data_IF_797388139035
#
_entry.id   IF_797388139035
#
_cell.length_a   1.000
_cell.length_b   1.000
_cell.length_c   1.000
_cell.angle_alpha   90.00
_cell.angle_beta   90.00
_cell.angle_gamma   90.00
#
_symmetry.space_group_name_H-M   'P 1'
#
loop_
_entity.id
_entity.type
_entity.pdbx_description
1 polymer ?
#
# COMPACT_ATOMS: atom_id res chain seq x y z
N UNK A 1 -34.25 -19.68 -4.58
CA UNK A 1 -33.85 -18.80 -3.78
C UNK A 1 -32.98 -19.67 -2.99
N UNK A 2 -31.95 -18.94 -2.89
CA UNK A 2 -30.69 -19.10 -1.93
C UNK A 2 -30.76 -18.77 -0.75
N UNK A 3 -30.67 -20.17 0.64
CA UNK A 3 -30.82 -19.74 1.44
C UNK A 3 -29.58 -18.76 2.24
N UNK A 4 -30.08 -17.71 3.03
CA UNK A 4 -28.72 -16.51 3.41
C UNK A 4 -28.27 -17.64 4.51
N UNK A 5 -27.06 -17.38 4.42
CA UNK A 5 -26.35 -18.60 5.92
C UNK A 5 -26.76 -17.90 7.10
N UNK A 6 -26.75 -18.43 8.17
CA UNK A 6 -27.23 -17.97 9.38
C UNK A 6 -26.58 -16.87 9.90
N UNK A 7 -25.21 -17.09 9.81
CA UNK A 7 -24.40 -16.42 10.30
C UNK A 7 -24.49 -14.64 9.81
N UNK A 8 -24.94 -14.70 8.44
CA UNK A 8 -25.00 -13.38 7.76
C UNK A 8 -26.03 -12.97 8.23
N UNK A 9 -27.01 -13.56 8.65
CA UNK A 9 -28.25 -12.90 9.07
C UNK A 9 -28.55 -12.68 10.51
N UNK A 10 -27.51 -13.03 11.20
CA UNK A 10 -27.44 -12.46 12.53
C UNK A 10 -26.31 -11.41 12.37
N UNK A 11 -25.18 -11.28 11.49
CA UNK A 11 -24.02 -10.17 10.98
C UNK A 11 -25.33 -8.98 10.65
N UNK A 12 -25.95 -9.05 9.82
CA UNK A 12 -27.32 -8.11 9.23
C UNK A 12 -27.98 -7.42 10.52
N UNK A 13 -28.58 -8.31 11.41
CA UNK A 13 -29.50 -7.73 12.29
C UNK A 13 -28.99 -7.09 13.80
N UNK A 14 -27.49 -7.36 13.63
CA UNK A 14 -26.80 -6.79 14.38
C UNK A 14 -26.08 -5.48 13.99
N UNK A 15 -25.53 -5.22 13.18
CA UNK A 15 -25.49 -4.32 12.28
C UNK A 15 -26.85 -3.21 11.87
N UNK A 16 -27.37 -3.55 11.47
CA UNK A 16 -28.90 -2.80 11.70
C UNK A 16 -29.39 -1.61 12.97
N UNK A 17 -29.04 -2.89 14.15
CA UNK A 17 -29.04 -2.39 15.52
C UNK A 17 -27.93 -1.62 16.09
N UNK A 18 -26.95 -1.33 15.44
CA UNK A 18 -26.14 -0.63 15.35
C UNK A 18 -26.38 0.88 15.14
N UNK A 19 -26.53 0.90 13.45
CA UNK A 19 -26.93 1.47 12.74
C UNK A 19 -28.15 2.46 13.21
N UNK A 20 -29.38 1.94 13.53
CA UNK A 20 -30.49 2.64 14.41
C UNK A 20 -30.12 2.91 15.99
N UNK A 21 -28.97 3.29 16.32
CA UNK A 21 -28.86 4.02 17.66
C UNK A 21 -29.49 2.49 18.28
N UNK A 22 -29.46 1.38 18.24
CA UNK A 22 -30.31 0.39 19.19
C UNK A 22 -28.96 -0.25 20.19
N UNK A 23 -27.89 -0.43 19.76
CA UNK A 23 -26.32 -0.26 20.43
C UNK A 23 -25.92 1.00 20.47
N UNK A 24 -25.17 1.63 21.57
CA UNK A 24 -24.52 2.70 21.25
C UNK A 24 -23.06 2.38 21.38
N UNK A 25 -22.28 3.50 20.89
CA UNK A 25 -20.52 3.53 21.35
C UNK A 25 -20.69 3.30 22.27
N UNK A 26 -19.56 1.90 23.24
CA UNK A 26 -19.05 1.58 24.08
C UNK A 26 -20.32 0.44 25.05
N UNK A 27 -21.32 -0.16 24.30
CA UNK A 27 -22.30 -0.62 24.46
C UNK A 27 -21.48 -2.10 24.21
N UNK A 28 -21.93 -3.15 25.52
CA UNK A 28 -21.22 -4.20 25.14
C UNK A 28 -21.94 -5.22 24.35
N UNK A 29 -22.03 -5.95 23.07
CA UNK A 29 -22.79 -6.95 22.45
C UNK A 29 -22.87 -8.52 23.44
N UNK A 30 -23.91 -9.03 23.29
CA UNK A 30 -24.03 -10.32 23.86
C UNK A 30 -22.97 -10.95 23.24
N UNK A 31 -22.83 -11.85 24.18
CA UNK A 31 -21.08 -12.83 23.92
C UNK A 31 -21.36 -13.88 23.11
N UNK A 32 -20.58 -14.70 22.24
CA UNK A 32 -20.37 -15.50 21.32
C UNK A 32 -21.80 -16.84 21.80
N UNK A 33 -21.52 -17.02 22.94
CA UNK A 33 -22.69 -17.99 23.63
C UNK A 33 -24.14 -17.36 23.75
N UNK A 34 -24.55 -16.57 24.05
CA UNK A 34 -25.57 -16.08 24.78
C UNK A 34 -26.20 -15.32 23.07
N UNK A 35 -25.57 -15.17 21.82
CA UNK A 35 -25.77 -15.39 20.67
C UNK A 35 -26.32 -16.39 19.73
N UNK A 36 -25.28 -17.26 20.37
CA UNK A 36 -25.47 -19.09 20.11
C UNK A 36 -26.89 -19.36 20.51
N UNK A 37 -27.37 -18.90 21.75
CA UNK A 37 -28.90 -19.55 22.40
C UNK A 37 -29.50 -18.46 21.96
N UNK A 38 -29.81 -17.76 21.59
CA UNK A 38 -31.05 -16.33 21.08
C UNK A 38 -30.87 -16.74 19.84
N UNK A 39 -30.08 -17.04 19.03
CA UNK A 39 -30.60 -17.44 17.32
C UNK A 39 -30.51 -18.72 17.20
N UNK A 40 -30.53 -19.85 18.63
CA UNK A 40 -30.47 -21.39 18.31
C UNK A 40 -29.24 -21.72 16.88
N UNK A 41 -28.28 -21.41 17.36
CA UNK A 41 -27.33 -21.50 16.17
C UNK A 41 -26.32 -21.98 16.87
N UNK A 42 -25.00 -22.70 16.48
CA UNK A 42 -23.74 -23.03 16.94
C UNK A 42 -23.01 -21.78 17.09
N UNK A 43 -21.83 -21.95 18.58
CA UNK A 43 -20.73 -20.68 18.79
C UNK A 43 -20.66 -20.83 17.43
N UNK A 44 -19.78 -21.72 16.42
CA UNK A 44 -18.79 -21.16 15.26
C UNK A 44 -20.05 -19.99 15.11
N UNK A 45 -20.94 -20.28 14.67
CA UNK A 45 -21.74 -19.64 13.10
C UNK A 45 -21.89 -18.11 14.50
N UNK A 46 -22.27 -18.06 15.05
CA UNK A 46 -22.29 -16.76 15.99
C UNK A 46 -21.36 -16.23 16.45
N UNK A 47 -19.84 -16.79 16.46
CA UNK A 47 -18.52 -16.42 16.41
C UNK A 47 -17.90 -15.66 14.93
N UNK A 48 -18.29 -16.26 13.52
CA UNK A 48 -18.34 -16.09 12.68
C UNK A 48 -19.09 -14.47 12.41
N UNK A 49 -20.27 -14.68 12.84
CA UNK A 49 -21.05 -13.17 12.77
C UNK A 49 -20.57 -11.97 13.38
N UNK A 50 -20.12 -12.36 14.50
CA UNK A 50 -19.48 -11.22 15.25
C UNK A 50 -17.92 -11.18 14.99
N UNK A 51 -16.98 -11.99 14.10
CA UNK A 51 -15.71 -11.49 13.20
C UNK A 51 -16.21 -10.55 12.14
N UNK A 52 -17.07 -10.86 11.34
CA UNK A 52 -17.58 -9.82 10.31
C UNK A 52 -17.83 -8.75 10.88
N UNK A 53 -18.76 -8.14 12.04
CA UNK A 53 -18.82 -6.82 12.62
C UNK A 53 -17.50 -6.32 13.01
N UNK A 54 -16.05 -7.15 13.40
CA UNK A 54 -15.31 -6.57 13.84
C UNK A 54 -14.00 -6.06 12.41
N UNK A 55 -14.26 -6.49 11.06
CA UNK A 55 -13.94 -6.72 10.30
C UNK A 55 -14.09 -5.77 9.53
N UNK A 56 -15.67 -4.91 9.76
CA UNK A 56 -16.21 -4.00 9.55
C UNK A 56 -15.75 -2.49 10.54
N UNK A 57 -15.59 -3.02 11.59
CA UNK A 57 -14.96 -1.91 12.39
C UNK A 57 -15.86 -1.09 13.04
N UNK A 58 -16.84 -2.07 13.10
CA UNK A 58 -18.28 -1.97 13.86
C UNK A 58 -18.45 -2.28 15.74
N UNK A 59 -17.48 -3.22 15.99
CA UNK A 59 -17.20 -3.46 17.11
C UNK A 59 -15.32 -3.87 17.25
N UNK A 60 -14.92 -3.85 18.87
CA UNK A 60 -13.71 -4.37 18.86
C UNK A 60 -13.96 -4.93 20.43
N UNK A 61 -13.18 -6.32 20.08
CA UNK A 61 -12.94 -7.38 21.46
C UNK A 61 -11.84 -6.79 22.02
N UNK A 62 -12.01 -7.21 23.49
CA UNK A 62 -11.64 -7.05 24.57
C UNK A 62 -11.22 -8.27 25.02
N UNK A 63 -10.02 -8.46 25.57
CA UNK A 63 -9.74 -10.07 26.04
C UNK A 63 -10.41 -9.84 27.88
N UNK A 64 -11.08 -11.28 27.65
CA UNK A 64 -11.79 -11.31 29.25
C UNK A 64 -12.61 -10.20 29.80
N UNK A 65 -13.17 -8.98 29.01
CA UNK A 65 -14.22 -8.26 29.33
C UNK A 65 -15.25 -8.38 27.84
N UNK A 66 -15.20 -8.61 26.64
CA UNK A 66 -16.17 -9.04 25.88
C UNK A 66 -16.19 -7.93 24.55
N UNK A 67 -17.03 -8.24 23.79
CA UNK A 67 -17.08 -7.52 22.60
C UNK A 67 -18.02 -6.10 22.86
N UNK A 68 -17.43 -4.74 22.26
CA UNK A 68 -18.17 -3.30 22.32
C UNK A 68 -18.17 -3.27 21.08
N UNK A 69 -18.84 -2.48 21.06
CA UNK A 69 -19.71 -1.17 19.93
C UNK A 69 -18.30 -0.05 19.62
N UNK A 70 -17.64 0.13 18.96
CA UNK A 70 -16.69 1.19 18.99
C UNK A 70 -17.48 2.18 17.72
N UNK A 71 -16.71 3.70 18.19
CA UNK A 71 -17.64 4.42 17.02
C UNK A 71 -16.81 4.25 15.75
N UNK A 72 -18.05 4.05 15.11
CA UNK A 72 -17.47 3.75 13.58
C UNK A 72 -17.15 5.30 12.93
N UNK A 73 -15.62 5.11 13.22
CA UNK A 73 -15.02 5.99 12.40
C UNK A 73 -15.92 6.17 10.83
N UNK A 74 -16.42 6.42 11.01
CA UNK A 74 -17.61 6.85 9.36
C UNK A 74 -15.50 6.98 8.74
N UNK A 75 -15.53 6.52 8.18
CA UNK A 75 -14.27 6.39 6.80
C UNK A 75 -14.93 8.00 6.15
N UNK A 76 -14.11 8.98 6.29
CA UNK A 76 -14.56 9.92 5.44
C UNK A 76 -15.52 9.73 4.23
N UNK A 77 -16.76 10.10 5.26
CA UNK A 77 -17.75 9.88 3.76
C UNK A 77 -17.08 10.37 1.97
N UNK A 78 -17.00 9.47 1.22
CA UNK A 78 -16.46 9.84 -0.37
C UNK A 78 -17.13 11.41 -0.68
N UNK A 79 -16.39 12.27 -0.14
CA UNK A 79 -17.17 13.29 -1.23
C UNK A 79 -18.04 13.42 -1.25
N UNK A 80 -19.63 13.85 -0.83
CA UNK A 80 -20.69 13.68 -1.41
C UNK A 80 -20.65 14.83 -2.59
N UNK A 81 -20.39 14.16 -3.52
CA UNK A 81 -20.23 15.04 -4.81
C UNK A 81 -21.86 15.84 -4.79
N UNK A 82 -22.62 16.80 -4.69
CA UNK A 82 -23.80 17.24 -4.73
C UNK A 82 -24.69 16.30 -6.44
N UNK A 83 -25.48 16.20 -6.17
CA UNK A 83 -26.04 15.19 -7.18
C UNK A 83 -26.38 16.32 -8.36
N UNK A 84 -26.11 17.23 -8.39
CA UNK A 84 -26.66 18.37 -9.21
C UNK A 84 -25.79 18.93 -10.41
N UNK A 85 -24.96 18.22 -11.36
CA UNK A 85 -24.46 18.65 -12.31
C UNK A 85 -24.68 17.60 -13.16
N UNK A 86 -25.79 17.16 -13.84
CA UNK A 86 -26.25 16.49 -14.77
C UNK A 86 -24.81 16.99 -16.04
N UNK A 87 -24.27 16.91 -15.98
CA UNK A 87 -23.45 16.79 -17.13
C UNK A 87 -23.51 16.05 -18.20
N UNK A 88 -24.93 16.02 -19.74
CA UNK A 88 -24.74 15.09 -20.27
C UNK A 88 -23.96 14.14 -20.60
N UNK A 89 -24.42 12.81 -20.04
CA UNK A 89 -23.50 11.51 -20.43
C UNK A 89 -23.56 11.73 -21.78
N UNK A 90 -22.19 11.16 -22.71
CA UNK A 90 -21.62 11.12 -23.55
C UNK A 90 -22.07 9.37 -23.87
N UNK A 91 -23.01 9.02 -24.79
CA UNK A 91 -23.31 7.86 -24.88
C UNK A 91 -22.15 6.89 -24.58
N UNK A 92 -21.93 5.71 -24.08
CA UNK A 92 -20.81 4.85 -24.01
C UNK A 92 -20.97 4.10 -24.99
N UNK A 93 -19.82 3.81 -26.16
CA UNK A 93 -19.54 2.79 -26.81
C UNK A 93 -20.92 1.62 -26.80
N UNK A 94 -20.91 0.31 -27.70
CA UNK A 94 -21.38 -0.41 -28.01
C UNK A 94 -20.41 -1.56 -27.04
N UNK A 95 -19.31 -1.60 -26.59
CA UNK A 95 -18.62 -2.21 -25.88
C UNK A 95 -17.90 -1.45 -24.65
N UNK A 96 -17.79 -2.18 -23.69
CA UNK A 96 -17.69 -1.61 -22.21
C UNK A 96 -16.09 -1.15 -22.62
N UNK A 97 -16.25 0.15 -21.85
CA UNK A 97 -14.61 0.85 -21.88
C UNK A 97 -13.54 0.19 -21.63
N UNK A 98 -12.37 0.21 -22.21
CA UNK A 98 -11.29 -0.50 -21.42
C UNK A 98 -10.35 0.93 -20.66
N UNK A 99 -10.26 0.49 -19.52
CA UNK A 99 -8.66 1.07 -18.82
C UNK A 99 -7.36 0.59 -18.73
N UNK A 100 -6.09 0.93 -19.58
CA UNK A 100 -4.58 0.26 -19.43
C UNK A 100 -4.21 0.48 -18.15
N UNK A 101 -3.50 -0.46 -17.54
CA UNK A 101 -3.05 -0.45 -16.32
C UNK A 101 -1.53 -0.81 -17.08
N UNK A 102 -0.42 0.46 -16.64
CA UNK A 102 0.97 0.45 -17.00
C UNK A 102 1.34 0.00 -15.36
N UNK A 103 2.09 -0.98 -14.77
CA UNK A 103 2.71 -1.23 -13.76
C UNK A 103 4.74 -1.49 -13.97
N UNK A 104 5.42 -0.85 -13.52
CA UNK A 104 6.69 -1.27 -12.96
C UNK A 104 6.75 -2.52 -12.48
N UNK A 105 5.90 -3.34 -11.92
CA UNK A 105 5.84 -4.65 -11.42
C UNK A 105 5.09 -4.48 -9.97
N UNK A 106 5.02 -5.94 -9.61
CA UNK A 106 4.07 -6.49 -8.29
C UNK A 106 4.58 -7.17 -7.99
N UNK A 107 4.49 -8.08 -6.49
CA UNK A 107 4.79 -8.98 -5.96
C UNK A 107 4.03 -9.12 -4.67
N UNK A 108 4.03 -10.22 -3.63
CA UNK A 108 3.20 -10.40 -2.88
C UNK A 108 3.36 -8.93 -1.34
N UNK A 109 4.52 -8.30 -1.49
CA UNK A 109 4.82 -7.47 -0.40
C UNK A 109 4.52 -6.25 -1.20
N UNK A 110 4.20 -5.99 -2.02
CA UNK A 110 3.44 -4.68 -2.79
C UNK A 110 3.30 -4.85 -4.11
N UNK A 111 1.66 -4.63 -4.65
CA UNK A 111 1.33 -4.17 -5.86
C UNK A 111 -0.10 -5.47 -6.26
N UNK A 112 0.41 -6.14 -5.22
CA UNK A 112 -0.86 -7.05 -5.61
C UNK A 112 -2.35 -7.05 -5.35
N UNK A 113 -2.52 -6.07 -4.06
CA UNK A 113 -3.57 -5.57 -3.85
C UNK A 113 -4.20 -4.43 -3.86
N UNK A 114 -3.49 -3.85 -4.50
CA UNK A 114 -3.37 -2.94 -5.42
C UNK A 114 -4.30 -3.03 -6.69
N UNK A 115 -3.28 -4.06 -7.70
CA UNK A 115 -3.82 -4.41 -8.84
C UNK A 115 -5.32 -5.12 -8.88
N UNK A 116 -5.07 -6.11 -7.89
CA UNK A 116 -6.90 -6.78 -7.41
C UNK A 116 -8.11 -5.46 -6.86
N UNK A 117 -7.78 -4.68 -6.45
CA UNK A 117 -8.51 -3.40 -6.22
C UNK A 117 -8.43 -2.57 -7.18
N UNK A 118 -7.61 -2.33 -8.06
CA UNK A 118 -7.89 -1.66 -9.60
C UNK A 118 -8.97 -2.83 -10.51
N UNK A 119 -8.66 -4.14 -10.50
CA UNK A 119 -9.75 -4.77 -11.00
C UNK A 119 -11.04 -4.59 -10.45
N UNK A 120 -11.30 -4.64 -9.67
CA UNK A 120 -12.45 -4.87 -9.03
C UNK A 120 -13.26 -3.14 -8.88
N UNK A 121 -12.61 -2.19 -8.85
CA UNK A 121 -13.09 -0.88 -9.00
C UNK A 121 -13.59 -0.67 -10.84
N UNK A 122 -12.49 -1.12 -11.62
CA UNK A 122 -12.84 -1.66 -12.53
C UNK A 122 -14.41 -1.83 -13.06
N UNK A 123 -14.33 -3.54 -12.81
CA UNK A 123 -15.48 -3.97 -12.56
C UNK A 123 -16.80 -3.49 -12.16
N UNK A 124 -16.31 -2.56 -11.09
CA UNK A 124 -17.83 -1.68 -10.32
C UNK A 124 -18.11 -0.86 -11.25
N UNK A 125 -17.05 -0.17 -11.68
CA UNK A 125 -17.77 1.10 -12.95
C UNK A 125 -18.14 1.03 -13.84
N UNK A 126 -18.04 -0.53 -14.62
CA UNK A 126 -18.13 -1.10 -16.09
C UNK A 126 -17.01 -0.90 -17.14
N UNK A 127 -15.92 -0.80 -16.78
CA UNK A 127 -14.88 -1.08 -17.26
C UNK A 127 -14.62 -2.20 -17.41
N UNK A 128 -13.51 -2.56 -19.08
CA UNK A 128 -12.65 -3.40 -18.72
C UNK A 128 -11.07 -3.35 -18.33
N UNK A 129 -10.19 -4.17 -18.48
CA UNK A 129 -8.80 -3.62 -18.08
C UNK A 129 -7.86 -4.13 -18.45
N UNK A 130 -6.98 -4.09 -19.22
CA UNK A 130 -5.71 -4.28 -19.79
C UNK A 130 -4.66 -4.19 -18.89
N UNK A 131 -3.64 -5.13 -18.79
CA UNK A 131 -2.53 -5.10 -17.88
C UNK A 131 -1.23 -5.11 -18.81
N UNK A 132 -0.66 -4.11 -18.63
CA UNK A 132 1.29 -3.81 -19.22
C UNK A 132 2.03 -3.91 -17.88
N UNK A 133 2.94 -4.76 -17.87
CA UNK A 133 4.12 -4.81 -16.90
C UNK A 133 5.09 -3.95 -17.52
N UNK A 134 6.01 -3.16 -17.16
CA UNK A 134 7.17 -2.61 -17.94
C UNK A 134 8.79 -3.20 -17.20
N UNK A 135 8.99 -3.80 -15.85
CA UNK A 135 9.71 -4.37 -15.17
C UNK A 135 10.84 -3.57 -15.12
N UNK A 136 11.15 -2.32 -14.41
CA UNK A 136 11.69 -1.31 -14.96
C UNK A 136 12.17 -0.99 -15.62
N UNK A 137 11.99 -1.20 -17.08
CA UNK A 137 12.29 -0.66 -18.42
C UNK A 137 11.70 0.27 -19.30
N UNK A 138 12.08 1.46 -19.41
CA UNK A 138 11.63 2.78 -19.79
C UNK A 138 11.18 2.72 -21.29
N UNK A 139 11.66 1.98 -21.78
CA UNK A 139 11.33 1.60 -23.08
C UNK A 139 9.78 0.76 -23.31
N UNK A 140 9.77 -0.36 -22.46
CA UNK A 140 8.70 -1.29 -22.04
C UNK A 140 7.46 -0.47 -21.74
N UNK A 141 7.81 0.98 -20.82
CA UNK A 141 6.79 1.38 -20.40
C UNK A 141 6.55 2.06 -21.53
N UNK A 142 7.09 3.03 -22.44
CA UNK A 142 6.99 3.65 -23.72
C UNK A 142 5.83 2.82 -24.85
N UNK A 143 6.88 1.67 -25.03
CA UNK A 143 5.79 0.30 -25.81
C UNK A 143 4.04 0.10 -25.62
N UNK A 144 4.75 -0.01 -24.18
CA UNK A 144 3.02 -0.55 -23.11
C UNK A 144 1.93 0.22 -23.27
N UNK A 145 2.74 2.29 -23.55
CA UNK A 145 1.95 3.14 -23.02
C UNK A 145 1.03 2.82 -24.60
N UNK A 146 2.08 3.26 -25.60
CA UNK A 146 1.45 3.13 -27.06
C UNK A 146 0.65 2.06 -27.87
N UNK A 147 1.26 0.85 -27.18
CA UNK A 147 0.13 -0.19 -27.80
C UNK A 147 -1.41 -0.47 -26.95
N UNK A 148 -1.50 0.16 -25.71
CA UNK A 148 -2.74 0.28 -25.30
C UNK A 148 -3.43 1.87 -25.67
N UNK A 149 -2.59 2.99 -26.10
CA UNK A 149 -3.41 3.44 -27.02
C UNK A 149 -4.02 3.28 -28.29
N UNK A 150 -3.48 2.25 -28.98
CA UNK A 150 -3.25 1.99 -30.31
C UNK A 150 -4.75 1.02 -30.24
N UNK A 151 -4.70 0.42 -29.02
CA UNK A 151 -6.21 -0.30 -28.67
C UNK A 151 -6.91 0.28 -28.59
N UNK A 152 -7.47 1.36 -28.13
CA UNK A 152 -7.79 2.20 -27.74
C UNK A 152 -8.76 2.46 -26.50
N UNK A 153 -7.88 2.06 -25.59
CA UNK A 153 -7.90 2.46 -24.35
C UNK A 153 -8.70 3.69 -23.89
N UNK A 154 -9.71 4.02 -22.89
CA UNK A 154 -10.84 5.13 -22.22
C UNK A 154 -9.40 6.09 -21.56
N UNK A 155 -8.80 4.92 -21.06
CA UNK A 155 -7.47 6.07 -19.86
C UNK A 155 -6.85 5.10 -19.66
N UNK A 156 -5.63 5.38 -18.75
CA UNK A 156 -4.41 5.08 -18.10
C UNK A 156 -4.18 5.00 -16.88
N UNK A 157 -4.07 4.39 -15.35
CA UNK A 157 -3.66 4.76 -15.04
C UNK A 157 -1.84 3.70 -14.92
N UNK A 158 -0.98 4.41 -14.49
CA UNK A 158 0.56 4.41 -14.38
C UNK A 158 1.37 4.35 -13.36
N UNK A 159 1.98 3.06 -12.82
CA UNK A 159 3.07 3.42 -11.68
C UNK A 159 4.57 3.85 -12.90
N UNK A 160 4.72 4.88 -13.19
CA UNK A 160 5.75 4.72 -13.66
C UNK A 160 7.19 4.70 -13.05
N UNK A 161 8.16 3.94 -14.20
CA UNK A 161 9.11 3.49 -14.09
C UNK A 161 10.01 4.09 -13.58
N UNK A 162 10.60 5.58 -13.82
CA UNK A 162 11.19 6.85 -13.11
C UNK A 162 10.32 7.98 -13.21
N UNK A 163 10.81 9.32 -12.36
CA UNK A 163 10.09 10.46 -12.02
C UNK A 163 11.03 11.27 -12.84
N UNK A 164 12.00 11.53 -13.70
CA UNK A 164 12.72 12.62 -13.73
C UNK A 164 13.23 12.45 -15.19
N UNK A 165 12.92 11.20 -16.11
CA UNK A 165 13.24 11.32 -16.94
C UNK A 165 11.71 10.97 -17.75
N UNK A 166 10.93 11.32 -17.85
CA UNK A 166 9.80 10.73 -18.57
C UNK A 166 9.74 10.51 -19.91
N UNK A 167 8.30 9.61 -20.26
CA UNK A 167 8.58 8.73 -21.18
C UNK A 167 7.78 9.71 -22.20
N UNK A 168 8.20 10.31 -23.42
CA UNK A 168 7.67 11.19 -24.36
C UNK A 168 5.87 11.13 -24.33
N UNK A 169 5.62 9.79 -23.83
CA UNK A 169 4.03 9.02 -24.37
C UNK A 169 3.74 9.74 -22.85
N UNK A 170 3.98 10.23 -22.26
CA UNK A 170 3.54 10.61 -20.74
C UNK A 170 3.25 11.87 -21.21
N UNK A 171 4.14 12.84 -21.54
CA UNK A 171 3.75 14.15 -21.78
C UNK A 171 3.06 14.23 -22.85
N UNK A 172 3.15 13.64 -23.81
CA UNK A 172 1.96 13.84 -24.97
C UNK A 172 0.79 13.48 -24.25
N UNK A 173 0.17 12.21 -23.56
CA UNK A 173 -1.27 12.11 -23.28
C UNK A 173 -1.51 13.56 -22.10
N UNK A 174 -0.58 14.05 -21.25
CA UNK A 174 -0.78 14.98 -21.07
C UNK A 174 -1.18 16.33 -21.36
N UNK A 175 -0.13 16.46 -22.48
CA UNK A 175 -0.55 17.94 -23.23
C UNK A 175 -2.24 17.25 -23.97
N UNK A 176 -2.19 16.36 -24.53
CA UNK A 176 -4.02 15.78 -25.25
C UNK A 176 -4.75 15.90 -24.56
N UNK A 177 -4.58 16.06 -23.24
CA UNK A 177 -5.86 16.14 -22.13
C UNK A 177 -6.33 14.25 -22.39
N UNK A 178 -5.40 13.27 -22.52
CA UNK A 178 -5.77 12.06 -22.28
C UNK A 178 -5.91 11.33 -20.98
N UNK A 179 -7.19 11.08 -20.66
CA UNK A 179 -7.07 10.67 -19.25
C UNK A 179 -6.02 9.54 -18.71
N UNK A 180 -5.44 9.84 -17.65
CA UNK A 180 -4.38 9.53 -17.13
C UNK A 180 -4.20 10.00 -15.40
N UNK A 181 -4.00 8.71 -14.79
CA UNK A 181 -3.65 9.18 -13.33
C UNK A 181 -2.36 8.27 -12.95
N UNK A 182 -1.66 8.95 -11.91
CA UNK A 182 -0.80 8.04 -11.60
C UNK A 182 -0.75 7.39 -10.37
N UNK A 183 0.11 6.61 -9.97
CA UNK A 183 0.03 5.61 -8.67
C UNK A 183 1.07 5.55 -8.11
N UNK A 184 1.25 5.39 -6.86
CA UNK A 184 2.73 5.15 -5.95
C UNK A 184 3.64 6.07 -6.72
N UNK A 185 4.06 6.61 -7.31
CA UNK A 185 5.29 7.57 -8.39
C UNK A 185 4.58 8.77 -8.87
N UNK A 186 5.00 10.27 -8.34
CA UNK A 186 4.48 11.39 -8.65
C UNK A 186 5.46 11.65 -9.78
N UNK A 187 4.58 12.30 -11.16
CA UNK A 187 5.17 13.30 -11.59
C UNK A 187 5.43 14.73 -11.28
N UNK A 188 6.40 15.16 -11.19
CA UNK A 188 6.73 16.29 -10.51
C UNK A 188 6.46 17.59 -11.80
N UNK A 189 5.88 18.44 -11.95
CA UNK A 189 5.53 19.45 -12.89
C UNK A 189 5.13 18.77 -14.12
N UNK A 190 4.24 17.80 -14.44
CA UNK A 190 3.53 17.29 -15.17
C UNK A 190 1.94 17.22 -14.64
N UNK A 191 0.99 18.06 -15.11
CA UNK A 191 -0.06 18.07 -14.66
C UNK A 191 -0.94 16.71 -15.15
N UNK A 192 -0.58 15.84 -13.98
CA UNK A 192 -1.56 14.67 -14.34
C UNK A 192 -1.90 14.10 -12.56
N UNK A 193 -2.93 13.92 -12.85
CA UNK A 193 -3.26 13.51 -11.19
C UNK A 193 -2.77 12.50 -10.30
N UNK A 194 -2.66 12.13 -9.45
CA UNK A 194 -2.25 11.48 -7.99
C UNK A 194 -3.18 10.63 -7.15
N UNK A 195 -2.13 9.34 -7.09
CA UNK A 195 -2.78 8.74 -5.97
C UNK A 195 -1.75 7.59 -5.67
N UNK A 196 -1.78 8.10 -4.06
CA UNK A 196 -0.23 7.44 -3.32
C UNK A 196 -0.43 7.88 -1.71
N UNK A 197 0.60 6.69 -1.03
CA UNK A 197 1.04 7.50 -0.06
C UNK A 197 1.62 8.77 0.30
N UNK A 198 1.43 9.44 1.67
CA UNK A 198 2.62 10.24 1.57
C UNK A 198 3.64 9.93 2.34
N UNK A 199 4.71 9.28 1.44
CA UNK A 199 5.59 8.56 1.49
C UNK A 199 6.54 9.60 2.59
N UNK A 200 6.90 10.89 2.45
CA UNK A 200 7.47 11.79 3.43
C UNK A 200 7.06 11.84 4.86
N UNK A 201 6.20 11.79 5.35
CA UNK A 201 5.35 11.63 6.64
C UNK A 201 5.52 10.67 7.25
N UNK A 202 4.89 9.31 6.51
CA UNK A 202 5.40 8.04 6.62
C UNK A 202 6.73 7.30 7.13
N UNK A 203 7.79 8.02 6.33
CA UNK A 203 9.09 7.43 6.35
C UNK A 203 9.81 8.30 7.72
N UNK A 204 8.92 9.75 8.05
CA UNK A 204 9.42 10.82 9.36
C UNK A 204 9.08 9.45 10.58
N UNK A 205 7.56 9.24 10.72
CA UNK A 205 7.09 8.25 11.51
C UNK A 205 7.84 6.58 11.67
N UNK A 206 8.00 6.21 10.68
CA UNK A 206 8.67 5.72 10.99
C UNK A 206 10.02 5.40 11.29
N UNK A 207 11.42 6.61 11.30
CA UNK A 207 12.59 6.94 11.26
C UNK A 207 12.11 7.08 12.81
N UNK A 208 10.94 8.47 13.81
CA UNK A 208 10.98 8.60 14.87
C UNK A 208 10.43 7.10 15.75
N UNK A 209 9.96 6.62 15.19
CA UNK A 209 10.07 4.97 15.99
C UNK A 209 10.95 4.64 16.32
N UNK A 210 12.21 4.32 15.49
CA UNK A 210 13.64 4.17 15.73
C UNK A 210 14.27 4.87 16.62
N UNK A 211 14.49 6.71 16.60
CA UNK A 211 14.58 7.80 17.80
C UNK A 211 13.96 7.50 18.91
N UNK A 212 12.74 7.52 19.08
CA UNK A 212 11.88 7.05 20.42
C UNK A 212 12.50 5.69 21.07
N UNK A 213 13.14 4.86 20.68
CA UNK A 213 13.51 3.71 21.13
C UNK A 213 14.87 3.61 21.56
N UNK A 214 15.50 4.83 21.20
CA UNK A 214 16.94 5.28 21.85
C UNK A 214 18.22 4.99 20.16
N UNK A 215 17.41 4.60 19.48
CA UNK A 215 18.52 4.22 18.08
C UNK A 215 18.79 5.40 17.57
N UNK A 216 20.50 5.82 17.30
CA UNK A 216 20.57 6.83 16.91
C UNK A 216 22.20 6.61 15.61
N UNK A 217 22.45 5.72 15.22
CA UNK A 217 23.12 5.05 14.00
C UNK A 217 22.42 4.77 12.97
N UNK A 218 21.42 4.85 12.47
CA UNK A 218 20.12 4.05 11.70
C UNK A 218 21.27 3.93 10.02
N UNK A 219 21.25 2.63 9.95
CA UNK A 219 21.92 2.51 8.15
C UNK A 219 20.79 2.93 7.49
N UNK A 220 20.58 4.10 6.43
CA UNK A 220 19.04 3.77 5.42
C UNK A 220 19.42 2.62 4.17
N UNK A 221 18.88 2.23 4.26
CA UNK A 221 18.96 1.20 2.88
C UNK A 221 18.18 1.15 1.52
N UNK A 222 19.20 1.25 0.89
CA UNK A 222 17.90 1.87 -1.03
C UNK A 222 18.42 0.44 -2.20
N UNK A 223 17.75 0.76 -3.41
CA UNK A 223 18.26 0.15 -4.15
C UNK A 223 19.25 1.43 -5.18
N UNK A 224 20.13 0.67 -6.01
CA UNK A 224 20.88 1.29 -6.86
C UNK A 224 19.91 2.22 -7.52
N UNK A 225 20.75 3.64 -8.03
CA UNK A 225 20.44 4.64 -9.07
C UNK A 225 18.16 4.73 -9.21
N UNK A 226 17.50 4.06 -7.84
CA UNK A 226 16.59 4.49 -8.23
C UNK A 226 16.15 5.63 -7.48
N UNK A 227 15.97 7.20 -8.45
CA UNK A 227 15.60 8.00 -8.19
C UNK A 227 14.02 8.62 -8.64
N UNK A 228 13.42 7.74 -7.94
CA UNK A 228 11.78 7.76 -7.70
C UNK A 228 11.47 8.82 -6.87
N UNK A 229 10.49 9.32 -6.65
CA UNK A 229 9.72 10.35 -6.41
C UNK A 229 9.22 9.78 -4.87
N UNK A 230 8.81 8.70 -4.69
CA UNK A 230 8.66 7.61 -3.49
C UNK A 230 9.96 7.47 -2.76
N UNK A 231 11.26 7.31 -2.93
CA UNK A 231 12.59 6.91 -2.61
C UNK A 231 13.18 8.71 -2.10
N UNK A 232 12.84 9.66 -3.20
CA UNK A 232 13.06 11.18 -2.29
C UNK A 232 12.26 11.48 -1.38
N UNK A 233 11.32 11.08 -1.17
CA UNK A 233 9.98 11.71 -0.15
C UNK A 233 10.78 11.03 1.16
N UNK A 234 11.02 9.75 0.71
CA UNK A 234 11.27 8.81 2.27
C UNK A 234 12.42 9.14 2.46
N UNK A 235 13.56 9.23 1.82
CA UNK A 235 14.51 9.73 2.27
C UNK A 235 14.88 11.29 2.96
N UNK A 236 13.50 12.17 2.41
CA UNK A 236 13.37 13.04 3.21
C UNK A 236 12.49 13.59 4.39
N UNK A 237 11.98 12.34 4.62
CA UNK A 237 11.30 12.04 6.13
C UNK A 237 12.11 11.78 7.15
N UNK A 238 13.17 10.53 6.31
CA UNK A 238 14.27 10.10 7.34
C UNK A 238 14.86 11.06 7.73
N UNK A 239 15.41 12.10 7.12
CA UNK A 239 16.18 12.91 7.26
C UNK A 239 15.47 14.68 7.92
N UNK A 240 14.01 14.64 8.09
CA UNK A 240 13.32 15.49 9.00
C UNK A 240 13.25 15.00 10.54
N UNK A 241 13.17 13.69 10.54
CA UNK A 241 13.03 12.88 11.66
C UNK A 241 14.42 12.87 12.92
N UNK A 242 15.42 12.96 12.03
CA UNK A 242 16.80 13.01 12.47
C UNK A 242 16.98 14.80 12.84
N UNK A 243 16.65 15.60 12.24
CA UNK A 243 16.69 17.14 12.10
C UNK A 243 15.75 17.36 13.51
N UNK A 244 14.32 16.99 13.71
CA UNK A 244 13.88 16.94 14.73
C UNK A 244 14.61 16.66 16.25
N UNK A 245 15.31 15.62 16.20
CA UNK A 245 15.81 14.86 17.78
C UNK A 245 17.35 15.58 17.89
N UNK A 246 17.67 16.76 17.06
CA UNK A 246 18.64 17.67 17.16
C UNK A 246 19.76 16.85 15.99
N UNK A 247 19.98 15.85 15.44
CA UNK A 247 20.34 14.47 14.84
C UNK A 247 20.55 14.87 13.49
N UNK A 248 21.53 14.54 12.96
CA UNK A 248 22.27 14.67 11.26
C UNK A 248 22.04 13.10 10.63
N UNK A 249 21.47 12.75 9.42
CA UNK A 249 21.64 11.21 8.86
C UNK A 249 23.02 11.48 8.61
N UNK A 250 23.62 10.39 8.87
CA UNK A 250 25.20 10.34 8.02
C UNK A 250 24.72 9.64 7.42
N UNK A 251 25.22 10.15 5.74
CA UNK A 251 24.74 9.40 4.30
C UNK A 251 26.03 8.66 4.54
N UNK A 252 27.12 8.41 5.21
CA UNK A 252 28.07 7.67 5.14
C UNK A 252 27.77 6.17 6.00
N UNK A 253 26.66 6.03 6.41
CA UNK A 253 26.21 4.82 6.78
C UNK A 253 24.90 3.75 6.25
N UNK A 254 24.86 4.60 5.02
CA UNK A 254 24.16 3.85 4.19
C UNK A 254 24.23 2.85 2.93
N UNK A 255 23.35 2.04 3.13
CA UNK A 255 24.16 0.85 2.03
C UNK A 255 23.09 1.63 0.80
N UNK A 256 23.54 1.80 -0.23
CA UNK A 256 22.76 2.45 -1.38
C UNK A 256 23.09 1.59 -2.99
N UNK A 257 23.83 0.78 -3.02
CA UNK A 257 24.31 0.09 -4.54
C UNK A 257 23.55 -1.16 -3.95
N UNK A 258 22.20 -1.49 -3.88
CA UNK A 258 21.47 -2.88 -3.62
C UNK A 258 20.71 -3.37 -5.27
N UNK A 259 21.24 -4.06 -6.13
CA UNK A 259 20.67 -4.24 -7.05
C UNK A 259 19.44 -5.71 -7.52
N UNK A 260 19.38 -6.55 -6.38
CA UNK A 260 18.84 -7.89 -6.06
C UNK A 260 17.18 -7.60 -6.28
N UNK A 261 16.84 -6.66 -5.66
CA UNK A 261 15.43 -6.00 -5.64
C UNK A 261 14.74 -5.33 -6.68
N UNK A 262 15.81 -4.65 -7.79
CA UNK A 262 15.40 -4.28 -8.77
C UNK A 262 14.58 -4.75 -9.57
N UNK A 263 13.57 -4.66 -10.36
CA UNK A 263 12.14 -5.94 -11.52
C UNK A 263 13.08 -5.99 -12.40
N UNK A 264 13.98 -5.37 -13.05
CA UNK A 264 14.85 -5.86 -14.50
C UNK A 264 15.98 -6.46 -13.93
N UNK A 265 16.41 -6.95 -12.71
CA UNK A 265 16.82 -8.07 -12.27
C UNK A 265 16.31 -9.86 -11.67
N UNK A 266 15.05 -9.48 -11.25
CA UNK A 266 14.08 -10.44 -11.20
C UNK A 266 14.17 -11.43 -11.56
N UNK A 267 14.03 -11.07 -13.32
CA UNK A 267 14.01 -11.82 -14.31
C UNK A 267 15.19 -12.75 -14.80
N UNK A 268 16.07 -12.49 -14.66
CA UNK A 268 17.03 -12.86 -15.24
C UNK A 268 18.41 -13.19 -14.27
N UNK A 269 18.91 -12.71 -13.39
CA UNK A 269 19.86 -12.98 -12.37
C UNK A 269 19.57 -12.85 -11.13
N UNK A 270 18.56 -13.16 -10.78
CA UNK A 270 18.02 -13.06 -9.45
C UNK A 270 19.09 -13.31 -8.11
N UNK A 271 19.45 -14.80 -8.20
CA UNK A 271 20.43 -15.42 -7.15
C UNK A 271 21.86 -15.12 -7.76
N UNK A 272 22.20 -14.85 -8.21
CA UNK A 272 24.19 -14.70 -8.55
C UNK A 272 24.03 -13.16 -7.94
N UNK A 273 23.26 -11.79 -8.77
CA UNK A 273 23.14 -10.78 -7.90
C UNK A 273 22.49 -10.35 -6.37
N UNK A 274 22.05 -11.07 -5.61
CA UNK A 274 21.47 -11.49 -4.68
C UNK A 274 22.85 -12.07 -3.67
N UNK A 275 23.56 -13.29 -4.37
CA UNK A 275 24.68 -13.26 -3.44
C UNK A 275 26.02 -11.86 -3.54
N UNK A 276 25.68 -11.35 -4.81
CA UNK A 276 26.63 -10.09 -4.76
C UNK A 276 26.72 -9.12 -3.85
N UNK A 277 25.30 -8.80 -3.80
CA UNK A 277 24.81 -7.70 -3.18
C UNK A 277 24.71 -8.24 -1.16
N UNK A 278 24.35 -9.33 -0.48
CA UNK A 278 25.07 -10.12 0.21
C UNK A 278 26.34 -9.99 0.87
N UNK A 279 27.03 -10.23 0.47
CA UNK A 279 28.31 -10.00 0.44
C UNK A 279 28.98 -8.86 0.41
N UNK A 280 28.48 -7.65 -0.43
CA UNK A 280 28.83 -6.06 0.24
C UNK A 280 27.93 -5.73 1.46
N UNK A 281 26.49 -6.23 1.40
CA UNK A 281 26.43 -5.80 2.91
C UNK A 281 27.03 -6.34 4.11
N UNK A 282 27.75 -7.58 3.73
CA UNK A 282 28.28 -8.17 5.07
C UNK A 282 29.38 -7.07 5.26
N UNK A 283 30.35 -7.20 4.13
CA UNK A 283 31.20 -5.93 4.31
C UNK A 283 31.30 -4.86 5.09
N UNK A 284 30.07 -4.18 4.53
CA UNK A 284 29.52 -2.65 5.01
C UNK A 284 29.35 -2.65 6.48
N UNK A 285 28.64 -4.10 6.67
CA UNK A 285 28.27 -4.13 8.60
C UNK A 285 29.17 -4.28 9.32
N UNK A 286 30.27 -4.93 9.01
CA UNK A 286 31.89 -5.65 9.58
C UNK A 286 32.55 -4.39 9.71
N UNK A 287 32.52 -3.72 8.20
CA UNK A 287 33.17 -1.92 8.70
C UNK A 287 32.49 -0.96 9.32
N UNK A 288 31.05 -0.99 9.55
CA UNK A 288 30.65 0.10 10.46
C UNK A 288 30.08 -0.89 11.78
N UNK A 289 30.32 -1.36 12.91
CA UNK A 289 30.10 -1.54 14.12
C UNK A 289 29.59 -0.99 15.04
N UNK A 290 29.07 0.72 14.45
CA UNK A 290 28.27 1.89 15.37
C UNK A 290 27.32 1.89 15.09
N UNK A 291 26.70 1.10 13.90
CA UNK A 291 25.57 0.81 13.12
C UNK A 291 24.79 -0.19 14.41
N UNK A 292 23.37 0.79 14.66
CA UNK A 292 22.44 0.29 16.05
C UNK A 292 21.32 -0.31 15.29
N UNK A 293 20.73 0.36 14.12
CA UNK A 293 19.33 -0.22 13.72
C UNK A 293 19.81 0.12 11.51
N UNK A 294 18.57 -0.60 11.02
CA UNK A 294 18.43 -0.38 9.84
C UNK A 294 17.42 -0.04 9.31
N UNK A 295 17.21 1.10 8.20
CA UNK A 295 15.64 1.81 7.49
C UNK A 295 15.98 1.08 6.48
N UNK A 296 15.13 -0.03 5.86
CA UNK A 296 15.21 -0.50 4.47
C UNK A 296 13.72 0.23 3.95
N UNK A 297 14.36 0.76 2.90
CA UNK A 297 12.78 1.58 1.96
C UNK A 297 11.96 0.27 1.20
N UNK A 298 11.90 -0.62 1.26
CA UNK A 298 11.00 -1.62 1.11
C UNK A 298 11.10 -2.97 1.44
N UNK A 299 10.17 -4.05 1.88
CA UNK A 299 10.53 -5.13 2.42
C UNK A 299 11.23 -6.07 2.07
N UNK A 300 11.65 -6.23 0.51
CA UNK A 300 12.54 -7.27 0.07
C UNK A 300 14.08 -7.19 0.48
N UNK A 301 14.50 -5.70 0.53
CA UNK A 301 15.63 -4.78 0.93
C UNK A 301 15.63 -5.29 2.53
N UNK A 302 14.91 -5.12 3.34
CA UNK A 302 14.70 -5.60 5.03
C UNK A 302 15.29 -6.58 5.20
N UNK A 303 14.72 -7.82 4.07
CA UNK A 303 14.95 -9.38 4.47
C UNK A 303 16.39 -9.65 3.72
N UNK A 304 16.65 -9.24 2.94
CA UNK A 304 18.38 -8.85 2.34
C UNK A 304 19.33 -8.77 3.83
N UNK A 305 18.96 -7.51 4.46
CA UNK A 305 19.81 -7.22 5.17
C UNK A 305 19.30 -7.76 6.73
N UNK A 306 18.43 -8.33 6.97
CA UNK A 306 18.37 -9.44 8.33
C UNK A 306 18.61 -10.46 7.94
N UNK A 307 18.70 -11.22 6.78
CA UNK A 307 19.39 -12.27 6.55
C UNK A 307 21.42 -11.97 6.51
N UNK A 308 21.91 -11.21 6.31
CA UNK A 308 22.99 -10.88 6.11
C UNK A 308 23.38 -11.05 7.84
N UNK A 309 22.48 -10.26 8.38
CA UNK A 309 22.53 -9.57 9.92
C UNK A 309 22.38 -11.04 11.04
N UNK A 310 21.84 -12.23 10.35
CA UNK A 310 21.72 -13.27 10.92
C UNK A 310 22.59 -13.96 10.51
N UNK A 311 23.63 -13.37 9.50
CA UNK A 311 24.85 -14.96 9.34
C UNK A 311 25.61 -14.25 10.31
N UNK A 312 26.11 -13.01 10.72
CA UNK A 312 26.68 -12.05 11.59
C UNK A 312 25.90 -11.93 12.97
N UNK A 313 25.18 -12.92 13.42
CA UNK A 313 24.73 -13.24 14.72
C UNK A 313 24.17 -11.75 15.37
N UNK A 314 23.87 -10.58 14.86
CA UNK A 314 23.82 -9.50 14.71
C UNK A 314 21.83 -9.08 14.76
N UNK A 315 21.17 -10.23 14.35
CA UNK A 315 19.79 -9.92 14.10
C UNK A 315 18.80 -9.45 15.48
N UNK A 316 19.57 -9.88 16.84
CA UNK A 316 18.12 -9.63 17.89
C UNK A 316 19.10 -7.93 18.40
N UNK A 317 20.41 -7.83 17.76
CA UNK A 317 20.89 -6.32 18.53
C UNK A 317 20.80 -5.20 17.23
N UNK A 318 20.32 -5.54 16.22
CA UNK A 318 20.31 -4.21 15.43
C UNK A 318 18.60 -4.82 14.51
N UNK A 319 17.20 -3.55 15.18
CA UNK A 319 16.42 -4.41 14.55
C UNK A 319 16.50 -3.63 13.10
N UNK A 320 15.55 -4.10 12.51
CA UNK A 320 15.10 -3.71 10.65
C UNK A 320 13.95 -3.15 10.61
N UNK A 321 13.37 -1.99 10.10
CA UNK A 321 12.24 -1.04 9.85
C UNK A 321 12.16 -1.24 8.18
N UNK A 322 11.12 -1.24 7.32
CA UNK A 322 10.93 -0.98 6.50
C UNK A 322 9.75 -0.71 5.92
N UNK A 323 9.91 -0.21 4.31
CA UNK A 323 8.38 0.59 3.91
C UNK A 323 7.45 -1.16 3.27
N UNK A 324 6.50 -1.47 3.78
CA UNK A 324 5.45 -2.97 2.62
C UNK A 324 6.07 -4.30 3.87
N UNK A 325 5.45 -5.07 4.13
CA UNK A 325 5.03 -5.85 4.40
C UNK A 325 4.78 -7.72 3.49
N UNK A 326 5.04 -8.38 4.48
CA UNK A 326 4.18 -9.81 3.56
C UNK A 326 2.52 -9.88 4.27
N UNK A 327 1.86 -9.71 3.35
CA UNK A 327 0.12 -9.90 4.23
C UNK A 327 -0.43 -11.82 3.63
N UNK A 328 0.70 -12.39 4.17
CA UNK A 328 0.30 -13.96 4.15
C UNK A 328 -0.33 -13.80 5.58
N UNK A 329 -1.72 -14.35 5.39
CA UNK A 329 -2.64 -14.37 6.75
C UNK A 329 -1.95 -15.21 7.64
N UNK A 330 -0.91 -16.50 7.67
CA UNK A 330 -0.46 -17.23 8.13
C UNK A 330 0.77 -16.91 8.82
N UNK A 331 1.42 -15.81 8.22
CA UNK A 331 2.90 -15.55 9.07
C UNK A 331 2.92 -13.94 9.49
N UNK A 332 3.00 -13.24 10.56
CA UNK A 332 3.29 -12.33 11.22
C UNK A 332 4.45 -11.45 10.44
N UNK A 333 4.10 -10.55 10.37
CA UNK A 333 5.10 -9.51 9.36
C UNK A 333 6.71 -9.74 10.34
N UNK A 334 7.70 -9.54 9.66
CA UNK A 334 9.02 -9.81 10.08
C UNK A 334 9.46 -8.87 10.93
N UNK A 335 8.99 -7.40 10.33
CA UNK A 335 9.45 -6.18 10.60
C UNK A 335 8.35 -4.99 10.97
N UNK A 336 8.76 -4.33 12.41
CA UNK A 336 7.96 -3.00 11.90
C UNK A 336 8.01 -2.34 11.02
N UNK A 337 6.65 -2.23 10.24
CA UNK A 337 6.70 -1.08 9.00
C UNK A 337 5.47 -0.17 8.34
N UNK A 338 5.95 -0.07 7.66
CA UNK A 338 4.68 1.14 6.92
C UNK A 338 4.19 0.43 6.02
N UNK A 339 2.25 0.14 6.57
CA UNK A 339 1.66 -0.86 5.67
C UNK A 339 1.03 0.39 4.81
N UNK A 340 0.93 0.02 3.97
CA UNK A 340 0.49 1.53 2.08
C UNK A 340 -0.89 0.90 2.34
N UNK A 341 -1.72 1.44 2.02
CA UNK A 341 -3.23 1.07 1.80
C UNK A 341 -3.26 1.14 0.57
N UNK A 342 -3.22 -0.52 0.03
CA UNK A 342 -2.95 -0.92 -1.19
C UNK A 342 -4.27 -0.61 -1.89
N UNK A 343 -5.39 -1.09 -1.40
CA UNK A 343 -6.63 -1.26 -1.64
C UNK A 343 -6.98 0.15 -2.39
N UNK A 344 -7.05 1.01 -0.86
CA UNK A 344 -7.74 1.97 -1.22
C UNK A 344 -6.89 3.18 -2.76
N UNK A 345 -5.40 2.89 -2.81
CA UNK A 345 -4.74 3.53 -3.96
C UNK A 345 -5.28 2.60 -4.93
N UNK A 346 -5.58 1.90 -5.58
CA UNK A 346 -5.84 1.12 -6.62
C UNK A 346 -7.44 1.56 -6.78
N UNK A 347 -8.71 1.06 -5.71
CA UNK A 347 -10.09 1.92 -6.11
C UNK A 347 -10.38 3.41 -6.17
N UNK A 348 -9.45 3.80 -5.48
CA UNK A 348 -9.36 5.76 -5.84
C UNK A 348 -8.86 5.87 -7.48
N UNK A 349 -7.52 5.59 -7.66
CA UNK A 349 -7.03 5.52 -9.08
C UNK A 349 -8.16 5.18 -10.24
N UNK A 350 -8.75 4.60 -10.30
CA UNK A 350 -9.86 3.89 -11.22
C UNK A 350 -10.98 4.52 -11.05
N UNK A 351 -11.34 5.54 -9.77
CA UNK A 351 -12.60 6.46 -9.48
C UNK A 351 -12.30 7.66 -10.38
N UNK A 352 -11.04 8.38 -9.71
CA UNK A 352 -10.47 9.63 -10.13
C UNK A 352 -10.37 9.62 -12.19
N UNK A 353 -9.41 8.38 -12.44
CA UNK A 353 -9.79 8.01 -14.07
C UNK A 353 -10.99 7.68 -14.36
N UNK A 354 -11.77 7.62 -14.15
CA UNK A 354 -13.41 7.27 -14.75
C UNK A 354 -13.89 8.85 -14.30
N UNK A 355 -13.67 9.70 -13.83
CA UNK A 355 -14.13 11.04 -13.85
C UNK A 355 -13.36 11.85 -14.36
N UNK A 356 -12.12 11.94 -14.87
CA UNK A 356 -11.58 12.12 -16.03
C UNK A 356 -11.74 11.75 -17.53
N UNK A 357 -11.90 10.26 -17.42
CA UNK A 357 -12.73 9.63 -18.55
C UNK A 357 -14.44 10.66 -19.03
N UNK A 358 -15.54 10.75 -18.08
CA UNK A 358 -16.55 11.42 -17.67
C UNK A 358 -15.83 13.27 -18.38
N UNK A 359 -15.38 13.50 -18.70
CA UNK A 359 -14.51 14.62 -18.44
C UNK A 359 -14.60 15.56 -17.60
N UNK A 360 -14.05 15.46 -16.24
CA UNK A 360 -13.51 15.83 -14.67
C UNK A 360 -12.33 16.33 -15.53
N UNK A 361 -11.67 17.59 -15.78
CA UNK A 361 -10.75 17.88 -16.39
C UNK A 361 -9.24 18.25 -15.10
N UNK A 362 -10.37 18.50 -13.84
CA UNK A 362 -9.14 19.00 -12.54
C UNK A 362 -8.33 17.94 -11.98
N UNK A 363 -6.93 18.03 -12.24
CA UNK A 363 -5.75 17.74 -11.64
C UNK A 363 -5.84 17.83 -10.25
N UNK A 364 -6.09 15.73 -9.76
CA UNK A 364 -6.32 16.03 -8.15
C UNK A 364 -4.62 15.23 -7.76
N UNK A 365 -4.73 15.49 -7.03
CA UNK A 365 -3.44 15.16 -5.32
C UNK A 365 -4.20 14.44 -4.46
N UNK A 366 -4.07 12.52 -4.67
CA UNK A 366 -5.00 12.20 -3.43
C UNK A 366 -3.99 11.29 -2.64
N UNK A 367 -3.90 12.07 -1.44
CA UNK A 367 -2.77 10.98 -0.29
C UNK A 367 -3.56 10.18 0.74
N UNK A 368 -3.31 8.99 0.23
CA UNK A 368 -4.11 7.69 0.91
C UNK A 368 -3.44 7.39 2.21
N UNK A 369 -4.24 7.23 3.17
CA UNK A 369 -3.83 7.23 5.15
C UNK A 369 -2.93 5.48 4.66
N UNK A 370 -1.53 5.88 5.78
CA UNK A 370 -1.16 4.60 6.05
C UNK A 370 -0.98 4.31 7.67
N UNK A 371 -0.43 3.27 7.68
CA UNK A 371 -0.32 2.78 9.20
C UNK A 371 1.22 1.88 9.40
N UNK A 372 1.54 2.29 10.67
CA UNK A 372 3.37 1.75 11.13
C UNK A 372 2.47 0.34 11.81
N UNK A 373 2.62 -0.62 11.60
CA UNK A 373 2.64 -1.78 11.93
C UNK A 373 3.66 -2.40 12.59
N UNK A 374 3.51 -2.30 14.21
CA UNK A 374 4.67 -2.91 14.62
C UNK A 374 4.69 -4.62 14.93
N UNK A 375 5.66 -4.90 15.11
CA UNK A 375 6.65 -6.56 15.09
C UNK A 375 5.94 -7.28 16.40
N UNK A 376 5.09 -8.23 15.84
CA UNK A 376 4.48 -8.67 17.70
C UNK A 376 5.82 -9.44 17.84
N UNK A 377 6.53 -9.53 19.21
CA UNK A 377 7.60 -10.08 19.49
C UNK A 377 6.52 -11.10 20.08
N UNK A 378 6.06 -12.67 19.28
CA UNK A 378 5.59 -13.66 19.53
C UNK A 378 6.19 -14.51 20.69
N UNK A 379 6.93 -14.30 22.01
CA UNK A 379 7.73 -14.90 23.16
C UNK A 379 7.36 -16.34 22.48
N UNK A 380 8.87 -16.32 21.53
CA UNK A 380 9.21 -17.98 21.37
C UNK A 380 10.01 -18.49 22.80
N UNK A 381 9.28 -19.10 23.83
CA UNK A 381 9.42 -19.56 24.87
C UNK A 381 10.53 -21.06 24.48
#
# INVERSE_FOLDING_TARGET
MKQIPLYEQIYEEIREKIEERGYRVGDRLPSEKELSEQYHVSRITSKKAVELLAEEGLVTRIPGKGTFVIEHQEMPKALEIPADSMTEKKPLPDHPPVIGVVLDGFGADFGCQMLGSIEMECRNQGFGMMLVCSYGRKDEETTGIERLRELGVSGIIIMCVHDENYSESILEMAVQHFPVVTIDRRLKGVPISFVGTDNEAASRELARYLLDRGYRKTCFVKPHAAETSTLQERIQGFKKAYNEYGLFADESLWITDIRATLPAYHQYRGEQQLAEDEEKIIEFIQKHPEIDSYFAVEYSLAQIVYTCLRKLGLQEKCPVVCFDGSDNIVQESMFTHVKQNEKEIGSLSVRLLADEIRGDDEVKTVLVPYHIREMTKTAMD
#
